data_IF_533094116853
#
_entry.id   IF_533094116853
#
_cell.length_a   1.000
_cell.length_b   1.000
_cell.length_c   1.000
_cell.angle_alpha   90.00
_cell.angle_beta   90.00
_cell.angle_gamma   90.00
#
_symmetry.space_group_name_H-M   'P 1'
#
loop_
_entity.id
_entity.type
_entity.pdbx_description
1 polymer ?
#
# COMPACT_ATOMS: atom_id res chain seq x y z
N UNK A 1 -5.49 -3.62 -31.09
CA UNK A 1 -4.84 -3.33 -29.78
C UNK A 1 -3.33 -2.43 -30.33
N UNK A 2 -3.42 -1.00 -30.08
CA UNK A 2 -2.20 -0.45 -30.46
C UNK A 2 -1.09 -0.53 -30.01
N UNK A 3 0.23 -0.31 -29.92
CA UNK A 3 1.21 -0.12 -29.50
C UNK A 3 1.34 1.10 -28.45
N UNK A 4 0.93 2.29 -28.85
CA UNK A 4 0.50 2.78 -27.69
C UNK A 4 -0.26 2.57 -26.56
N UNK A 5 -1.28 1.84 -26.78
CA UNK A 5 -2.35 1.46 -25.48
C UNK A 5 -1.53 0.63 -24.31
N UNK A 6 -0.32 -0.39 -25.41
CA UNK A 6 0.56 -1.31 -24.58
C UNK A 6 1.46 -0.43 -23.62
N UNK A 7 2.48 0.75 -24.40
CA UNK A 7 2.66 1.61 -22.74
C UNK A 7 2.27 2.08 -22.55
N UNK A 8 1.01 3.05 -22.61
CA UNK A 8 0.20 3.39 -21.25
C UNK A 8 -0.05 2.35 -20.13
N UNK A 9 -0.35 0.94 -20.50
CA UNK A 9 -0.46 0.35 -19.74
C UNK A 9 0.54 -0.07 -18.55
N UNK A 10 1.68 -0.30 -19.42
CA UNK A 10 2.89 -0.45 -18.94
C UNK A 10 3.50 0.78 -18.20
N UNK A 11 2.88 2.11 -17.97
CA UNK A 11 3.53 3.19 -17.57
C UNK A 11 2.09 3.01 -16.07
N UNK A 12 1.08 2.99 -16.41
CA UNK A 12 0.15 2.64 -14.95
C UNK A 12 0.53 1.69 -14.42
N UNK A 13 0.57 0.17 -14.62
CA UNK A 13 1.51 -0.71 -13.91
C UNK A 13 2.68 -0.10 -13.25
N UNK A 14 3.44 0.24 -13.49
CA UNK A 14 4.64 0.86 -13.29
C UNK A 14 5.07 1.94 -11.96
N UNK A 15 3.80 2.75 -12.42
CA UNK A 15 3.22 3.90 -11.77
C UNK A 15 2.26 3.45 -9.90
N UNK A 16 1.48 2.30 -10.53
CA UNK A 16 1.24 1.47 -9.13
C UNK A 16 2.16 0.47 -8.47
N UNK A 17 3.23 0.21 -9.03
CA UNK A 17 4.33 -0.87 -8.14
C UNK A 17 4.87 0.42 -7.65
N UNK A 18 4.97 1.24 -8.20
CA UNK A 18 5.88 2.30 -7.42
C UNK A 18 5.50 3.03 -6.16
N UNK A 19 4.03 3.57 -6.42
CA UNK A 19 2.76 3.73 -5.28
C UNK A 19 2.63 3.01 -4.61
N UNK A 20 2.95 1.39 -4.01
CA UNK A 20 3.08 0.45 -3.63
C UNK A 20 3.87 0.68 -3.06
N UNK A 21 5.28 0.44 -3.86
CA UNK A 21 6.51 0.59 -2.99
C UNK A 21 6.74 1.75 -1.72
N UNK A 22 6.56 2.66 -2.25
CA UNK A 22 6.35 4.11 -1.34
C UNK A 22 5.28 4.28 0.07
N UNK A 23 4.55 3.77 -0.20
CA UNK A 23 3.32 2.89 0.75
C UNK A 23 4.16 1.71 1.70
N UNK A 24 4.51 1.14 1.49
CA UNK A 24 4.95 -0.31 2.05
C UNK A 24 6.27 1.06 3.08
N UNK A 25 6.92 1.56 2.33
CA UNK A 25 8.01 2.44 2.56
C UNK A 25 7.68 3.21 4.22
N UNK A 26 6.85 3.61 3.87
CA UNK A 26 6.04 4.95 4.71
C UNK A 26 5.75 4.36 5.90
N UNK A 27 4.56 2.75 6.05
CA UNK A 27 4.42 2.16 6.60
C UNK A 27 5.11 1.58 7.39
N UNK A 28 6.52 1.40 6.74
CA UNK A 28 7.75 0.74 7.52
C UNK A 28 8.60 1.80 8.49
N UNK A 29 8.66 3.38 8.18
CA UNK A 29 9.06 4.07 9.00
C UNK A 29 8.15 4.23 10.11
N UNK A 30 6.61 3.92 9.89
CA UNK A 30 6.39 3.89 11.61
C UNK A 30 6.78 2.45 12.32
N UNK A 31 8.11 2.78 12.65
CA UNK A 31 8.40 1.38 13.72
C UNK A 31 7.77 1.36 14.73
N UNK A 32 7.15 2.43 15.60
CA UNK A 32 6.95 2.67 17.18
C UNK A 32 5.54 1.36 17.36
N UNK A 33 5.71 1.01 18.39
CA UNK A 33 4.32 0.54 18.64
C UNK A 33 3.26 0.98 19.03
N UNK A 34 3.63 2.33 19.00
CA UNK A 34 2.58 3.44 19.74
C UNK A 34 1.76 3.77 18.02
N UNK A 35 2.46 3.93 16.95
CA UNK A 35 2.37 4.39 16.20
C UNK A 35 1.82 3.13 14.98
N UNK A 36 2.28 2.25 15.33
CA UNK A 36 1.41 0.44 14.57
C UNK A 36 -0.08 0.40 14.96
N UNK A 37 0.12 0.59 16.62
CA UNK A 37 -1.46 0.47 16.74
C UNK A 37 -2.59 1.75 16.41
N UNK A 38 -2.03 2.51 16.49
CA UNK A 38 -2.91 3.86 15.95
C UNK A 38 -3.35 3.36 14.22
N UNK A 39 -2.24 3.33 13.70
CA UNK A 39 -2.60 3.19 12.22
C UNK A 39 -3.19 1.89 12.42
N UNK A 40 -3.32 0.85 12.96
CA UNK A 40 -4.53 -0.37 13.23
C UNK A 40 -5.46 0.11 13.39
N UNK A 41 -5.40 1.03 14.50
CA UNK A 41 -6.92 1.54 15.03
C UNK A 41 -7.57 2.51 13.81
N UNK A 42 -7.14 3.02 13.35
CA UNK A 42 -7.95 3.86 12.17
C UNK A 42 -8.05 2.79 11.05
N UNK A 43 -7.43 1.92 10.55
CA UNK A 43 -7.52 0.55 9.37
C UNK A 43 -8.54 0.47 9.91
N UNK A 44 -8.94 -0.38 11.41
CA UNK A 44 -9.50 -1.18 11.36
C UNK A 44 -11.55 -0.45 11.57
N UNK A 45 -11.65 1.15 11.63
CA UNK A 45 -12.52 1.70 11.19
C UNK A 45 -13.15 1.97 9.85
N UNK A 46 -12.18 1.55 8.99
CA UNK A 46 -12.60 1.17 7.69
C UNK A 46 -12.60 0.28 7.23
N UNK A 47 -13.80 0.18 6.14
CA UNK A 47 -13.85 -1.38 5.38
C UNK A 47 -13.78 -1.21 3.85
N UNK A 48 -12.67 -0.39 3.81
CA UNK A 48 -12.51 -0.33 2.18
C UNK A 48 -11.76 -1.35 1.58
N UNK A 49 -11.05 -1.16 0.15
CA UNK A 49 -10.17 -1.92 -0.44
C UNK A 49 -8.48 -1.41 0.21
N UNK A 50 -8.58 -0.20 0.17
CA UNK A 50 -7.45 0.67 0.65
C UNK A 50 -7.25 0.51 1.97
N UNK A 51 -8.56 0.00 2.88
CA UNK A 51 -8.22 -0.45 4.62
C UNK A 51 -7.64 -2.27 4.19
N UNK A 52 -8.15 -3.21 3.61
CA UNK A 52 -7.50 -4.46 3.35
C UNK A 52 -5.88 -4.43 3.03
N UNK A 53 -5.85 -3.45 1.97
CA UNK A 53 -4.54 -3.03 1.38
C UNK A 53 -3.16 -2.62 2.79
N UNK A 54 -3.42 -1.93 3.24
CA UNK A 54 -2.77 -1.52 4.39
C UNK A 54 -2.93 -2.76 5.55
N UNK A 55 -3.72 -3.06 5.71
CA UNK A 55 -3.85 -4.19 6.59
C UNK A 55 -3.10 -5.69 6.23
N UNK A 56 -2.97 -5.78 4.85
CA UNK A 56 -2.23 -7.03 4.39
C UNK A 56 -0.74 -6.18 4.27
N UNK A 57 -0.30 -4.93 4.60
CA UNK A 57 1.12 -5.08 4.69
C UNK A 57 1.56 -4.79 5.97
N UNK A 58 0.41 -4.19 6.68
CA UNK A 58 1.20 -4.11 8.28
C UNK A 58 1.57 -5.78 8.72
N UNK A 59 0.73 -6.92 8.23
CA UNK A 59 0.64 -7.92 8.33
C UNK A 59 1.92 -8.97 7.93
N UNK A 60 2.41 -8.45 6.59
CA UNK A 60 3.62 -8.89 5.84
C UNK A 60 4.81 -8.35 6.84
N UNK A 61 4.75 -7.05 7.23
CA UNK A 61 6.16 -6.60 7.91
C UNK A 61 6.06 -6.92 9.17
N UNK A 62 4.96 -7.66 10.17
CA UNK A 62 5.06 -8.15 11.48
C UNK A 62 5.45 -9.93 10.96
N UNK A 63 5.51 -10.71 10.33
CA UNK A 63 6.19 -11.65 9.99
C UNK A 63 7.40 -11.66 9.88
#
# INVERSE_FOLDING_TARGET
>A
MSISTLQSRLADHRARKAAMKQLEQELASYSSPSDRAEIEAIVARHTGKDARLVEEILTRQAA
#
